data_IF_884419192417
#
_entry.id   IF_884419192417
#
_cell.length_a   1.000
_cell.length_b   1.000
_cell.length_c   1.000
_cell.angle_alpha   90.00
_cell.angle_beta   90.00
_cell.angle_gamma   90.00
#
_symmetry.space_group_name_H-M   'P 1'
#
loop_
_entity.id
_entity.type
_entity.pdbx_description
1 polymer ?
#
# COMPACT_ATOMS: atom_id res chain seq x y z
N UNK A 1 13.36 -19.38 -14.73
CA UNK A 1 12.38 -18.32 -14.94
C UNK A 1 12.76 -17.15 -13.96
N UNK A 2 12.90 -16.17 -14.21
CA UNK A 2 13.20 -14.76 -13.24
C UNK A 2 12.37 -13.96 -13.15
N UNK A 3 11.39 -13.48 -12.19
CA UNK A 3 10.64 -12.46 -12.29
C UNK A 3 11.10 -11.65 -11.29
N UNK A 4 10.57 -9.96 -11.70
CA UNK A 4 10.91 -9.37 -10.61
C UNK A 4 9.19 -9.21 -10.32
N UNK A 5 9.27 -8.71 -8.76
CA UNK A 5 7.76 -8.58 -8.31
C UNK A 5 8.13 -6.99 -7.23
N UNK A 6 6.83 -6.27 -7.91
CA UNK A 6 6.22 -4.80 -7.09
C UNK A 6 5.10 -4.56 -7.21
N UNK A 7 4.56 -3.64 -6.38
CA UNK A 7 3.52 -3.76 -5.64
C UNK A 7 3.23 -2.05 -5.16
N UNK A 8 2.02 -1.54 -4.76
CA UNK A 8 1.55 -0.53 -4.21
C UNK A 8 2.75 0.66 -4.87
N UNK A 9 2.88 0.67 -6.16
CA UNK A 9 3.42 2.14 -6.83
C UNK A 9 2.39 3.36 -6.54
N UNK A 10 0.91 3.13 -5.95
CA UNK A 10 0.39 4.72 -5.88
C UNK A 10 0.42 5.85 -6.84
N UNK A 11 0.57 5.16 -8.28
CA UNK A 11 1.45 6.73 -9.04
C UNK A 11 -0.15 7.66 -8.94
N UNK A 12 1.01 8.96 -8.81
CA UNK A 12 -0.29 10.19 -8.59
C UNK A 12 -0.20 10.27 -7.16
N UNK A 13 0.49 9.65 -6.28
CA UNK A 13 0.23 9.72 -4.66
C UNK A 13 0.72 11.04 -4.20
N UNK A 14 0.12 11.64 -3.38
CA UNK A 14 0.59 13.05 -2.78
C UNK A 14 0.42 12.79 -1.31
N UNK A 15 1.05 13.59 -0.56
CA UNK A 15 1.20 13.81 1.04
C UNK A 15 1.12 15.23 1.10
N UNK A 16 0.05 15.80 1.82
CA UNK A 16 0.13 16.98 1.88
C UNK A 16 0.06 17.64 0.72
N UNK A 17 0.63 18.82 0.84
CA UNK A 17 0.81 19.39 -1.23
C UNK A 17 1.64 18.90 -1.77
N UNK A 18 2.40 18.25 -1.52
CA UNK A 18 3.62 17.44 -2.32
C UNK A 18 3.13 16.21 -3.38
N UNK A 19 3.79 16.65 -4.31
CA UNK A 19 3.62 15.63 -5.33
C UNK A 19 4.14 14.36 -5.59
N UNK A 20 4.53 12.99 -5.28
CA UNK A 20 5.23 12.03 -5.53
C UNK A 20 5.45 11.55 -7.15
N UNK A 21 5.14 11.96 -8.09
CA UNK A 21 4.57 11.65 -9.31
C UNK A 21 5.79 11.98 -9.76
N UNK A 22 6.60 12.74 -10.05
CA UNK A 22 8.24 12.40 -10.33
C UNK A 22 9.49 11.84 -9.67
N UNK A 23 9.31 11.77 -8.87
CA UNK A 23 10.18 10.39 -7.52
C UNK A 23 9.52 8.74 -8.07
N UNK A 24 8.23 8.89 -8.50
CA UNK A 24 7.73 7.50 -8.63
C UNK A 24 8.30 7.10 -10.14
N UNK A 25 8.41 7.93 -10.96
CA UNK A 25 8.77 8.00 -12.43
C UNK A 25 10.32 7.42 -12.67
N UNK A 26 10.74 8.22 -11.72
CA UNK A 26 12.38 7.66 -11.72
C UNK A 26 12.65 6.52 -10.79
N UNK A 27 12.09 6.36 -9.99
CA UNK A 27 12.00 4.84 -9.07
C UNK A 27 11.95 3.66 -10.43
N UNK A 28 10.54 4.12 -10.93
CA UNK A 28 10.45 2.93 -12.30
C UNK A 28 11.43 3.09 -13.23
N UNK A 29 12.49 4.03 -13.76
CA UNK A 29 13.44 4.20 -14.38
C UNK A 29 14.18 2.97 -13.71
N UNK A 30 14.59 3.48 -12.66
CA UNK A 30 15.91 2.27 -11.61
C UNK A 30 15.04 1.37 -11.19
N UNK A 31 13.99 0.94 -11.47
CA UNK A 31 13.65 -1.04 -11.98
C UNK A 31 13.50 -1.37 -13.24
N UNK A 32 13.47 -0.48 -14.22
CA UNK A 32 14.07 -0.89 -15.35
C UNK A 32 15.22 -1.03 -15.69
N UNK A 33 16.27 -0.61 -14.83
CA UNK A 33 18.21 -0.95 -15.14
C UNK A 33 18.09 -2.06 -13.93
N UNK A 34 17.47 -2.26 -13.25
CA UNK A 34 17.40 -3.46 -11.99
C UNK A 34 16.85 -4.59 -13.17
N UNK A 35 15.59 -4.80 -14.06
CA UNK A 35 15.18 -5.54 -15.51
C UNK A 35 16.50 -6.40 -15.92
N UNK A 36 17.55 -4.84 -16.38
CA UNK A 36 17.92 -5.32 -17.32
C UNK A 36 19.39 -6.25 -16.47
N UNK A 37 19.70 -5.60 -15.51
CA UNK A 37 21.34 -6.16 -14.97
C UNK A 37 20.64 -7.62 -14.48
N UNK A 38 19.20 -7.69 -14.04
CA UNK A 38 19.19 -8.84 -13.06
C UNK A 38 18.63 -9.96 -13.79
N UNK A 39 18.62 -9.79 -15.87
CA UNK A 39 18.09 -10.55 -16.92
C UNK A 39 17.15 -10.69 -16.65
N UNK A 40 15.85 -10.15 -15.75
CA UNK A 40 14.62 -10.74 -15.66
C UNK A 40 13.95 -11.05 -16.51
N UNK A 41 12.84 -12.39 -16.95
CA UNK A 41 11.91 -12.48 -18.08
C UNK A 41 10.69 -12.18 -17.88
N UNK A 42 10.49 -11.47 -16.59
CA UNK A 42 8.70 -11.06 -16.56
C UNK A 42 8.99 -9.79 -15.26
N UNK A 43 7.61 -9.56 -14.71
CA UNK A 43 7.60 -8.32 -14.19
C UNK A 43 6.53 -8.84 -13.24
N UNK A 44 6.32 -9.19 -12.29
CA UNK A 44 4.51 -8.95 -11.38
C UNK A 44 4.49 -7.79 -10.96
N UNK A 45 3.32 -7.44 -11.22
CA UNK A 45 2.91 -6.23 -10.25
C UNK A 45 1.54 -6.65 -9.91
N UNK A 46 1.62 -6.59 -8.41
CA UNK A 46 0.52 -6.95 -7.12
C UNK A 46 -0.53 -5.99 -6.71
N UNK A 47 -0.80 -5.17 -7.74
CA UNK A 47 -2.00 -4.37 -7.32
C UNK A 47 -1.46 -2.90 -6.72
N UNK A 48 -2.59 -1.87 -6.87
CA UNK A 48 -2.62 -0.57 -5.66
C UNK A 48 -1.55 -0.06 -7.12
N UNK A 49 -1.64 -0.51 -8.41
CA UNK A 49 -0.70 1.03 -9.78
C UNK A 49 -1.32 2.30 -9.53
N UNK A 50 -2.67 2.58 -8.98
CA UNK A 50 -2.85 4.16 -8.90
C UNK A 50 -3.48 4.17 -7.56
N UNK A 51 -3.11 5.54 -7.15
CA UNK A 51 -3.56 5.93 -5.65
C UNK A 51 -5.05 6.08 -5.74
N UNK A 52 -5.95 6.26 -7.03
CA UNK A 52 -7.01 6.34 -6.64
C UNK A 52 -7.69 5.70 -8.31
N UNK A 53 -9.35 4.81 -7.83
CA UNK A 53 -9.68 4.44 -8.81
C UNK A 53 -10.20 4.91 -10.48
N UNK A 54 -9.69 6.49 -9.73
CA UNK A 54 -10.17 7.34 -10.80
C UNK A 54 -8.66 8.48 -10.94
N UNK A 55 -7.58 7.48 -12.01
CA UNK A 55 -6.30 8.28 -11.78
C UNK A 55 -6.04 9.50 -12.86
N UNK A 56 -5.06 10.35 -12.37
CA UNK A 56 -4.89 11.52 -12.96
C UNK A 56 -3.75 10.87 -14.35
N UNK A 57 -4.34 11.74 -15.65
CA UNK A 57 -3.93 11.35 -16.69
C UNK A 57 -1.86 11.51 -16.64
N UNK A 58 -1.42 11.94 -15.79
CA UNK A 58 0.08 11.90 -15.83
C UNK A 58 0.63 10.98 -15.25
N UNK A 59 -0.32 10.49 -14.00
CA UNK A 59 -0.06 8.58 -13.51
C UNK A 59 -0.47 8.22 -14.42
N UNK A 60 -1.40 7.97 -15.36
CA UNK A 60 -1.91 6.93 -16.24
C UNK A 60 -0.67 6.73 -17.60
N UNK A 61 -0.02 7.84 -17.93
CA UNK A 61 0.78 8.04 -19.24
C UNK A 61 2.01 7.83 -18.43
N UNK A 62 2.66 7.79 -17.10
CA UNK A 62 3.65 7.31 -16.68
C UNK A 62 3.47 5.57 -16.64
N UNK A 63 2.47 4.81 -15.94
CA UNK A 63 2.45 3.84 -15.88
C UNK A 63 2.71 2.89 -17.54
N UNK A 64 1.92 3.75 -18.39
CA UNK A 64 1.77 3.46 -19.79
C UNK A 64 3.35 3.71 -20.57
N UNK A 65 3.66 4.30 -20.10
CA UNK A 65 5.26 4.44 -20.39
C UNK A 65 6.26 3.29 -20.28
N UNK A 66 6.06 3.10 -18.70
CA UNK A 66 6.43 2.22 -17.83
C UNK A 66 6.75 0.73 -18.69
N UNK A 67 5.40 0.11 -18.77
CA UNK A 67 4.83 -1.31 -19.46
C UNK A 67 5.72 -0.99 -20.78
N UNK A 68 5.39 -0.40 -21.65
CA UNK A 68 6.12 0.05 -23.03
C UNK A 68 7.22 -0.13 -22.87
N UNK A 69 8.05 0.41 -22.03
CA UNK A 69 9.78 0.21 -22.04
C UNK A 69 10.03 -1.35 -21.76
N UNK A 70 9.34 -1.92 -20.41
CA UNK A 70 9.12 -3.23 -19.89
C UNK A 70 9.10 -4.12 -21.57
N UNK A 71 8.31 -3.89 -22.04
CA UNK A 71 7.56 -4.55 -23.52
C UNK A 71 8.80 -4.75 -24.47
N UNK A 72 9.53 -3.56 -24.29
CA UNK A 72 10.31 -3.30 -25.54
C UNK A 72 11.61 -4.03 -25.31
N UNK A 73 11.99 -4.08 -23.74
CA UNK A 73 13.35 -5.06 -22.92
C UNK A 73 12.61 -6.87 -23.17
N UNK A 74 11.54 -6.94 -23.65
CA UNK A 74 11.22 -8.33 -24.11
C UNK A 74 10.55 -8.81 -22.98
N UNK A 75 10.26 -8.25 -21.75
CA UNK A 75 9.25 -9.16 -20.79
C UNK A 75 8.02 -9.25 -20.80
N UNK A 76 7.49 -10.11 -20.07
CA UNK A 76 6.53 -10.88 -19.77
C UNK A 76 5.56 -9.77 -18.81
N UNK A 77 4.60 -9.25 -18.72
CA UNK A 77 4.45 -8.17 -17.42
C UNK A 77 2.44 -9.04 -16.78
N UNK A 78 2.95 -8.86 -15.91
CA UNK A 78 1.35 -9.81 -14.70
C UNK A 78 0.76 -8.39 -13.76
N UNK A 79 -0.57 -8.08 -13.98
CA UNK A 79 -0.63 -7.01 -13.71
C UNK A 79 -2.23 -7.24 -13.19
N UNK A 80 -2.47 -7.40 -11.44
CA UNK A 80 -3.40 -6.80 -10.90
C UNK A 80 -4.02 -5.83 -10.56
N UNK A 81 -5.26 -5.87 -10.00
CA UNK A 81 -6.01 -4.41 -9.37
C UNK A 81 -6.28 -4.70 -7.62
N UNK A 82 -5.39 -3.36 -7.07
CA UNK A 82 -5.46 -3.90 -6.04
C UNK A 82 -7.16 -2.97 -5.17
N UNK A 83 -6.92 -2.75 -4.29
CA UNK A 83 -8.30 -1.81 -3.57
C UNK A 83 -8.40 -0.45 -3.60
N UNK A 84 -7.05 0.48 -4.43
CA UNK A 84 -7.51 1.66 -4.57
C UNK A 84 -8.08 1.75 -6.21
N UNK A 85 -7.34 0.73 -6.94
CA UNK A 85 -7.70 0.65 -8.45
C UNK A 85 -9.10 0.36 -8.46
N UNK A 86 -9.67 0.88 -9.73
CA UNK A 86 -10.55 0.01 -10.86
C UNK A 86 -10.02 -0.71 -11.09
N UNK A 87 -10.85 -2.43 -11.28
CA UNK A 87 -10.37 -3.60 -11.86
C UNK A 87 -10.74 -3.05 -13.54
N UNK A 88 -11.72 -2.74 -13.80
CA UNK A 88 -12.76 -2.54 -15.02
C UNK A 88 -11.58 -1.81 -15.75
N UNK A 89 -10.80 -0.32 -15.24
CA UNK A 89 -9.98 0.43 -16.13
C UNK A 89 -8.68 0.23 -15.96
N UNK A 90 -8.04 -0.63 -15.18
CA UNK A 90 -7.10 -1.31 -15.57
C UNK A 90 -6.86 -2.49 -16.34
N UNK A 91 -7.72 -3.41 -16.30
CA UNK A 91 -8.16 -4.10 -17.43
C UNK A 91 -8.74 -3.58 -18.72
N UNK A 92 -8.96 -2.09 -18.97
CA UNK A 92 -8.94 -1.78 -20.35
C UNK A 92 -8.53 -2.28 -21.23
N UNK A 93 -8.85 -3.05 -22.42
CA UNK A 93 -7.92 -3.45 -23.25
C UNK A 93 -7.06 -4.92 -22.91
N UNK A 94 -7.28 -5.16 -22.05
CA UNK A 94 -6.40 -6.70 -21.67
C UNK A 94 -6.15 -7.88 -22.83
N UNK A 95 -7.66 -7.60 -23.46
CA UNK A 95 -7.85 -9.08 -24.19
C UNK A 95 -7.05 -8.34 -25.41
N UNK A 96 -6.43 -7.57 -26.26
CA UNK A 96 -5.24 -6.55 -27.07
C UNK A 96 -3.87 -7.04 -26.21
N UNK A 97 -3.81 -6.73 -25.15
CA UNK A 97 -2.57 -6.26 -24.66
C UNK A 97 -2.35 -7.79 -24.20
N UNK A 98 -2.90 -9.11 -23.66
CA UNK A 98 -2.54 -10.07 -23.97
C UNK A 98 -1.44 -10.65 -25.09
N UNK A 99 -2.01 -9.92 -26.60
CA UNK A 99 -1.00 -10.73 -27.52
C UNK A 99 -0.11 -10.70 -27.61
N UNK A 100 0.26 -9.39 -26.65
CA UNK A 100 1.85 -8.70 -26.78
C UNK A 100 2.35 -8.98 -25.15
N UNK A 101 2.00 -9.85 -24.88
CA UNK A 101 2.15 -10.63 -23.56
C UNK A 101 2.37 -9.71 -22.30
N UNK A 102 1.54 -9.32 -22.19
CA UNK A 102 0.77 -8.06 -21.01
C UNK A 102 -0.55 -8.71 -20.81
N UNK A 103 -0.42 -9.27 -19.38
CA UNK A 103 -1.60 -9.74 -18.83
C UNK A 103 -1.77 -8.79 -17.24
N UNK A 104 -2.97 -8.88 -18.04
CA UNK A 104 -3.70 -7.80 -17.04
C UNK A 104 -4.70 -8.45 -16.34
N UNK A 105 -4.94 -8.45 -15.14
CA UNK A 105 -6.47 -9.46 -14.55
C UNK A 105 -7.69 -9.07 -14.85
N UNK A 106 -8.75 -8.81 -14.80
CA UNK A 106 -10.18 -8.62 -15.33
C UNK A 106 -10.71 -8.64 -13.75
N UNK A 107 -11.46 -7.72 -13.96
CA UNK A 107 -12.49 -7.92 -12.74
C UNK A 107 -13.30 -9.57 -12.55
N UNK A 108 -13.15 -9.57 -11.33
CA UNK A 108 -13.84 -11.21 -11.29
C UNK A 108 -14.89 -11.41 -11.65
N UNK A 109 -14.64 -12.18 -12.11
CA UNK A 109 -16.07 -13.17 -13.07
C UNK A 109 -16.58 -14.69 -12.54
N UNK A 110 -15.28 -14.81 -11.64
CA UNK A 110 -16.34 -16.31 -11.10
C UNK A 110 -15.23 -17.24 -11.26
N UNK A 111 -13.79 -16.58 -12.15
CA UNK A 111 -12.92 -17.75 -12.30
C UNK A 111 -11.33 -17.05 -11.71
N UNK A 112 -10.35 -17.70 -11.68
CA UNK A 112 -9.12 -17.16 -11.00
C UNK A 112 -8.10 -17.40 -12.90
N UNK A 113 -8.20 -16.31 -13.32
CA UNK A 113 -7.21 -16.30 -14.48
C UNK A 113 -6.01 -16.91 -14.49
N UNK A 114 -5.64 -17.21 -15.18
CA UNK A 114 -4.36 -18.13 -15.17
C UNK A 114 -3.57 -18.06 -16.56
N UNK A 115 -2.22 -17.88 -16.62
CA UNK A 115 -1.27 -18.04 -17.48
C UNK A 115 -0.16 -18.95 -17.59
N UNK A 116 0.15 -19.52 -18.46
CA UNK A 116 1.19 -20.49 -18.37
C UNK A 116 2.36 -20.09 -19.44
N UNK A 117 3.65 -20.26 -18.98
CA UNK A 117 4.73 -19.76 -19.37
C UNK A 117 5.68 -21.10 -19.64
N UNK A 118 6.40 -21.15 -20.38
CA UNK A 118 7.65 -22.33 -20.64
C UNK A 118 8.54 -21.95 -20.26
N UNK A 119 9.77 -22.57 -20.04
CA UNK A 119 10.90 -22.39 -20.03
C UNK A 119 11.61 -23.68 -20.15
N UNK A 120 13.27 -23.70 -19.60
CA UNK A 120 13.61 -24.92 -19.80
C UNK A 120 13.37 -26.13 -18.80
N UNK A 121 12.80 -25.63 -17.46
CA UNK A 121 12.17 -26.39 -16.65
C UNK A 121 10.92 -27.08 -16.74
N UNK A 122 10.27 -26.44 -17.65
CA UNK A 122 8.82 -26.98 -17.83
C UNK A 122 7.95 -25.94 -17.86
N UNK A 123 6.91 -26.05 -17.63
CA UNK A 123 5.67 -25.51 -17.61
C UNK A 123 5.61 -24.54 -16.31
N UNK A 124 5.23 -23.33 -16.13
CA UNK A 124 5.18 -22.33 -15.03
C UNK A 124 3.78 -21.40 -15.36
N UNK A 125 2.91 -21.64 -14.54
CA UNK A 125 1.44 -21.26 -13.94
C UNK A 125 1.50 -19.90 -13.01
N UNK A 126 1.08 -18.86 -13.76
CA UNK A 126 0.90 -17.69 -13.41
C UNK A 126 -0.65 -17.27 -12.88
N UNK A 127 -1.12 -17.10 -11.83
CA UNK A 127 -2.56 -16.94 -11.76
C UNK A 127 -2.42 -15.99 -10.93
N UNK A 128 -3.42 -14.80 -11.33
CA UNK A 128 -3.74 -13.23 -11.31
C UNK A 128 -5.21 -13.19 -10.45
N UNK A 129 -4.57 -12.59 -9.11
CA UNK A 129 -6.07 -13.00 -7.86
C UNK A 129 -6.07 -11.35 -7.56
N UNK A 130 -7.10 -10.31 -8.34
CA UNK A 130 -7.04 -8.88 -8.26
C UNK A 130 -7.51 -9.45 -6.55
N UNK A 131 -8.18 -7.51 -6.39
CA UNK A 131 -8.01 -7.44 -4.87
C UNK A 131 -9.68 -8.17 -4.80
N UNK A 132 -10.25 -8.83 -4.26
CA UNK A 132 -11.24 -8.96 -3.75
C UNK A 132 -12.28 -8.98 -2.38
N UNK A 133 -13.36 -8.60 -2.38
CA UNK A 133 -14.06 -8.54 -1.55
C UNK A 133 -15.34 -9.17 -1.29
N UNK A 134 -15.12 -9.90 -0.02
CA UNK A 134 -16.53 -11.32 0.40
C UNK A 134 -17.77 -11.43 -0.77
N UNK A 135 -18.34 -10.06 -1.04
CA UNK A 135 -19.42 -9.62 -1.32
C UNK A 135 -19.66 -10.08 -2.99
N UNK A 136 -18.45 -9.55 -3.90
CA UNK A 136 -18.11 -9.93 -4.82
C UNK A 136 -18.10 -11.09 -4.84
N UNK A 137 -17.44 -12.33 -4.08
CA UNK A 137 -17.37 -13.94 -4.67
C UNK A 137 -18.25 -14.37 -4.56
N UNK A 138 -18.78 -13.96 -3.29
CA UNK A 138 -20.65 -14.18 -2.87
C UNK A 138 -21.43 -14.46 -4.55
N UNK A 139 -21.44 -13.67 -5.19
CA UNK A 139 -22.23 -13.45 -6.58
C UNK A 139 -22.23 -15.02 -7.42
N UNK A 140 -20.83 -15.27 -7.10
CA UNK A 140 -20.02 -16.81 -8.20
C UNK A 140 -20.63 -17.74 -7.37
N UNK A 141 -20.55 -17.82 -5.98
CA UNK A 141 -20.42 -19.26 -5.44
C UNK A 141 -21.64 -19.12 -4.34
N UNK A 142 -23.01 -18.84 -4.53
CA UNK A 142 -23.71 -18.77 -3.39
C UNK A 142 -24.42 -19.70 -2.76
N UNK A 143 -24.16 -21.01 -3.06
CA UNK A 143 -24.31 -22.13 -2.34
C UNK A 143 -23.39 -22.00 -0.77
N UNK A 144 -21.99 -21.39 -1.09
CA UNK A 144 -21.09 -21.18 -0.03
C UNK A 144 -21.36 -19.88 0.90
N UNK A 145 -20.82 -20.16 2.04
CA UNK A 145 -20.67 -19.53 3.25
C UNK A 145 -19.37 -18.57 3.27
N UNK A 146 -19.37 -17.48 2.63
CA UNK A 146 -18.34 -16.55 2.24
C UNK A 146 -18.51 -15.36 3.36
N UNK A 147 -18.52 -15.18 4.05
CA UNK A 147 -18.27 -13.76 5.15
C UNK A 147 -17.06 -13.19 5.29
N UNK A 148 -15.75 -13.81 5.40
CA UNK A 148 -14.78 -13.03 5.30
C UNK A 148 -13.90 -12.83 3.96
N UNK A 149 -13.13 -12.37 4.48
CA UNK A 149 -11.95 -12.28 3.11
C UNK A 149 -11.08 -14.05 2.85
N UNK A 150 -10.66 -14.25 3.66
CA UNK A 150 -10.32 -15.69 3.60
C UNK A 150 -11.34 -16.80 3.28
N UNK A 151 -12.66 -16.37 3.73
CA UNK A 151 -13.69 -17.62 2.58
C UNK A 151 -13.44 -17.05 1.58
N UNK A 152 -13.21 -15.92 1.09
CA UNK A 152 -13.55 -15.19 -0.40
C UNK A 152 -12.83 -16.20 -1.03
N UNK A 153 -11.15 -15.52 -0.52
CA UNK A 153 -9.73 -16.36 -1.70
C UNK A 153 -10.01 -17.82 -1.39
N UNK A 154 -10.06 -18.44 -0.09
CA UNK A 154 -10.57 -20.04 -0.30
C UNK A 154 -11.82 -20.43 -1.45
N UNK A 155 -12.50 -20.06 -1.37
CA UNK A 155 -13.80 -19.90 -2.70
C UNK A 155 -13.17 -19.92 -3.87
N UNK A 156 -12.21 -19.19 -4.01
CA UNK A 156 -11.76 -18.65 -5.63
C UNK A 156 -10.96 -19.84 -5.49
N UNK A 157 -9.82 -20.03 -4.83
CA UNK A 157 -8.73 -21.21 -4.99
C UNK A 157 -9.42 -22.79 -4.93
N UNK A 158 -10.07 -22.85 -4.51
CA UNK A 158 -10.86 -24.28 -4.43
C UNK A 158 -11.59 -24.51 -6.07
N UNK A 159 -12.23 -23.62 -6.44
CA UNK A 159 -13.03 -23.77 -8.28
C UNK A 159 -11.58 -23.33 -8.64
N UNK A 160 -10.71 -22.83 -8.43
CA UNK A 160 -9.54 -22.92 -9.69
C UNK A 160 -8.77 -24.26 -9.20
N UNK A 161 -8.79 -24.79 -11.16
CA UNK A 161 -7.98 -26.05 -11.30
C UNK A 161 -6.17 -26.02 -11.02
N UNK A 162 -5.30 -25.35 -9.59
CA UNK A 162 -4.42 -25.78 -9.52
C UNK A 162 -3.67 -27.05 -10.02
N UNK A 163 -3.04 -26.71 -10.78
CA UNK A 163 -1.83 -28.28 -10.70
C UNK A 163 -0.65 -28.03 -9.59
N UNK A 164 -0.50 -28.68 -8.77
CA UNK A 164 0.41 -28.93 -7.77
C UNK A 164 1.75 -29.80 -8.48
N UNK A 165 1.77 -30.38 -9.59
CA UNK A 165 2.99 -31.21 -10.06
C UNK A 165 3.56 -29.51 -10.96
N UNK A 166 2.88 -28.97 -11.32
CA UNK A 166 3.30 -27.65 -11.95
C UNK A 166 4.52 -26.83 -11.21
N UNK A 167 5.19 -26.00 -11.50
CA UNK A 167 5.56 -24.50 -11.04
C UNK A 167 4.36 -23.60 -10.90
N UNK A 168 4.06 -23.06 -10.13
CA UNK A 168 2.89 -22.35 -9.56
C UNK A 168 3.04 -20.75 -8.87
N UNK A 169 2.93 -19.67 -9.70
CA UNK A 169 3.35 -18.39 -8.78
C UNK A 169 1.84 -17.75 -8.91
N UNK A 170 1.37 -17.54 -7.89
CA UNK A 170 0.04 -16.38 -7.28
C UNK A 170 0.18 -15.09 -7.01
N UNK A 171 -0.25 -14.49 -7.90
CA UNK A 171 -0.34 -12.46 -7.60
C UNK A 171 -1.56 -12.28 -6.95
N UNK A 172 -1.47 -12.01 -6.04
CA UNK A 172 -2.58 -11.54 -5.27
C UNK A 172 -2.33 -10.09 -3.99
N UNK A 173 -3.27 -9.58 -3.75
CA UNK A 173 -3.38 -7.84 -3.00
C UNK A 173 -4.62 -7.95 -1.94
N UNK A 174 -3.84 -8.66 -0.95
CA UNK A 174 -4.56 -9.05 0.15
C UNK A 174 -3.59 -9.06 1.14
N UNK A 175 -4.74 -8.83 2.39
CA UNK A 175 -4.01 -8.82 3.96
C UNK A 175 -3.70 -10.19 4.88
N UNK A 176 -2.51 -10.32 5.13
CA UNK A 176 -2.04 -11.85 5.46
C UNK A 176 -1.85 -11.34 6.89
N UNK A 177 -2.44 -12.32 7.49
CA UNK A 177 -2.09 -12.29 9.19
C UNK A 177 -0.65 -12.26 9.88
N UNK A 178 -0.50 -11.00 10.79
CA UNK A 178 0.78 -10.75 11.21
C UNK A 178 1.77 -10.19 10.57
N UNK A 179 1.08 -9.41 9.41
CA UNK A 179 1.93 -8.71 8.16
C UNK A 179 2.34 -7.42 9.16
N UNK A 180 3.31 -6.83 8.99
CA UNK A 180 3.58 -5.54 9.82
C UNK A 180 3.33 -4.52 8.96
N UNK A 181 2.31 -3.23 9.48
CA UNK A 181 1.58 -2.34 8.44
C UNK A 181 2.28 -0.68 9.02
N UNK A 182 2.13 0.03 8.30
CA UNK A 182 2.31 1.38 8.61
C UNK A 182 1.18 2.21 8.55
N UNK A 183 1.28 3.67 8.48
CA UNK A 183 0.07 4.20 9.18
C UNK A 183 -0.50 4.69 7.53
N UNK A 184 0.24 3.97 6.14
CA UNK A 184 0.01 4.62 4.52
C UNK A 184 -1.28 3.81 4.13
N UNK A 185 -1.67 2.48 4.87
CA UNK A 185 -2.42 1.29 4.46
C UNK A 185 -3.85 1.43 4.90
N UNK A 186 -4.81 1.83 3.85
CA UNK A 186 -5.80 1.29 4.62
C UNK A 186 -6.27 0.00 5.74
N UNK A 187 -6.63 0.04 6.45
CA UNK A 187 -6.96 -1.05 7.45
C UNK A 187 -8.72 -1.05 7.42
N UNK A 188 -8.66 -2.49 7.90
CA UNK A 188 -10.44 -2.81 7.72
C UNK A 188 -10.12 -2.97 9.37
N UNK A 189 -11.56 -2.39 9.90
CA UNK A 189 -12.33 -2.01 11.39
C UNK A 189 -12.60 -3.84 11.55
N UNK A 190 -11.98 -4.83 12.98
CA UNK A 190 -12.17 -5.57 13.00
C UNK A 190 -11.10 -6.83 12.70
N UNK A 191 -10.80 -6.77 11.87
CA UNK A 191 -9.43 -7.78 11.26
C UNK A 191 -10.00 -8.44 10.71
N UNK A 192 -11.23 -7.93 9.57
CA UNK A 192 -12.12 -9.32 8.78
C UNK A 192 -11.58 -8.95 7.39
N UNK A 193 -10.77 -8.50 6.91
CA UNK A 193 -9.70 -8.58 5.98
C UNK A 193 -8.46 -9.76 6.00
N UNK A 194 -7.74 -9.60 7.35
CA UNK A 194 -7.15 -11.06 7.34
C UNK A 194 -7.38 -12.47 6.92
N UNK A 195 -6.21 -12.80 6.35
CA UNK A 195 -6.10 -14.26 5.42
C UNK A 195 -4.80 -14.99 6.12
N UNK A 196 -5.27 -16.48 6.62
CA UNK A 196 -4.05 -17.45 6.96
C UNK A 196 -3.40 -17.34 5.39
N UNK A 197 -1.60 -17.12 6.11
CA UNK A 197 -0.79 -17.61 5.02
C UNK A 197 -1.00 -19.18 4.13
N UNK A 198 -1.58 -20.08 5.45
CA UNK A 198 -1.78 -21.46 4.87
C UNK A 198 -2.45 -21.33 3.50
N UNK A 199 -3.53 -20.86 3.41
CA UNK A 199 -4.18 -20.87 2.14
C UNK A 199 -3.51 -20.78 0.72
N UNK A 200 -2.47 -20.40 0.99
CA UNK A 200 -1.82 -19.99 -0.31
C UNK A 200 -0.37 -21.72 -0.30
N UNK A 201 -0.41 -22.47 0.01
CA UNK A 201 0.24 -23.28 0.69
C UNK A 201 0.84 -24.22 -0.94
N UNK A 202 -0.45 -24.08 -2.04
CA UNK A 202 -0.57 -24.91 -3.10
C UNK A 202 0.63 -23.75 -4.30
N UNK A 203 0.93 -22.99 -3.54
CA UNK A 203 1.92 -22.16 -4.77
C UNK A 203 3.13 -22.32 -4.26
N UNK A 204 4.45 -22.09 -5.28
CA UNK A 204 5.50 -22.20 -4.92
C UNK A 204 6.21 -21.02 -4.40
N UNK A 205 5.63 -19.60 -5.32
CA UNK A 205 5.71 -18.50 -4.77
C UNK A 205 4.44 -17.44 -4.92
N UNK A 206 4.45 -16.63 -3.92
CA UNK A 206 3.16 -15.87 -3.80
C UNK A 206 3.76 -14.27 -3.88
N UNK A 207 3.42 -13.13 -4.93
CA UNK A 207 3.56 -12.07 -4.91
C UNK A 207 2.44 -11.42 -4.64
N UNK A 208 2.44 -10.91 -3.46
CA UNK A 208 1.46 -9.97 -2.58
C UNK A 208 2.16 -8.46 -2.44
N UNK A 209 0.46 -7.84 -3.24
CA UNK A 209 0.58 -6.11 -2.74
C UNK A 209 -0.03 -6.12 -0.99
N UNK A 210 -0.43 -4.79 -0.66
CA UNK A 210 -1.48 -4.10 0.13
C UNK A 210 -0.38 -3.68 1.38
N UNK A 211 0.49 -4.27 1.41
CA UNK A 211 1.37 -4.20 2.65
C UNK A 211 2.52 -3.16 2.18
N UNK A 212 2.84 -1.60 2.41
CA UNK A 212 4.05 -1.20 2.17
C UNK A 212 5.25 -1.04 2.27
N UNK A 213 5.62 -2.24 3.50
CA UNK A 213 6.82 -2.56 4.25
C UNK A 213 6.98 -3.67 3.62
N UNK A 214 8.59 -3.70 2.56
CA UNK A 214 9.15 -5.58 1.82
C UNK A 214 8.92 -6.02 3.16
N UNK A 215 8.91 -7.25 3.22
CA UNK A 215 8.68 -8.41 4.24
C UNK A 215 7.75 -10.03 3.39
N UNK A 216 8.67 -10.68 4.08
CA UNK A 216 8.36 -11.95 4.33
C UNK A 216 7.30 -12.38 5.40
N UNK A 217 6.08 -13.38 4.53
CA UNK A 217 5.12 -13.43 5.96
C UNK A 217 5.83 -14.84 6.46
N UNK A 218 5.35 -15.91 6.50
CA UNK A 218 5.67 -17.14 7.15
C UNK A 218 6.77 -18.18 6.17
N UNK A 219 7.00 -17.79 5.14
CA UNK A 219 8.46 -18.03 3.84
C UNK A 219 8.66 -17.48 3.55
N UNK A 220 9.91 -17.68 2.68
CA UNK A 220 10.33 -16.21 1.96
C UNK A 220 10.01 -16.27 0.85
N UNK A 221 9.49 -17.45 0.04
CA UNK A 221 8.31 -17.09 -0.81
C UNK A 221 7.18 -16.87 -0.97
N UNK A 222 6.78 -16.32 0.10
CA UNK A 222 5.19 -15.79 0.40
C UNK A 222 5.70 -14.26 0.99
N UNK A 223 5.67 -13.41 0.22
CA UNK A 223 6.07 -11.88 0.31
C UNK A 223 5.39 -10.75 0.15
N UNK A 224 5.55 -9.53 0.89
CA UNK A 224 5.10 -8.11 0.57
C UNK A 224 6.05 -8.09 -0.51
N UNK A 225 6.18 -7.39 -1.96
CA UNK A 225 7.02 -6.41 -2.29
C UNK A 225 7.47 -4.88 -1.61
N UNK A 226 6.48 -4.22 -0.95
CA UNK A 226 6.37 -3.39 -0.58
C UNK A 226 6.14 -2.38 -1.34
N UNK A 227 5.68 -1.09 -0.90
CA UNK A 227 5.57 0.61 -2.22
C UNK A 227 7.16 0.56 -2.57
N UNK A 228 7.52 1.69 -3.61
CA UNK A 228 8.49 1.41 -4.69
C UNK A 228 9.20 2.81 -3.36
N UNK A 229 8.82 3.80 -2.62
CA UNK A 229 9.27 4.75 -2.09
C UNK A 229 8.57 4.92 -0.41
N UNK A 230 8.70 5.94 0.37
CA UNK A 230 8.07 6.08 1.72
C UNK A 230 6.96 6.37 1.39
N UNK A 231 5.57 6.18 2.04
CA UNK A 231 4.40 6.98 1.70
C UNK A 231 3.78 7.81 2.97
N UNK A 232 4.60 7.34 3.98
CA UNK A 232 4.19 8.21 5.21
C UNK A 232 5.25 8.00 6.12
N UNK A 233 5.36 8.89 7.08
CA UNK A 233 6.75 9.05 7.95
C UNK A 233 6.28 8.03 9.32
N UNK A 234 5.68 7.36 9.31
CA UNK A 234 5.61 5.91 10.02
C UNK A 234 6.75 4.97 9.19
N UNK A 235 7.18 5.18 7.92
CA UNK A 235 7.90 4.38 7.00
C UNK A 235 9.31 4.97 7.05
N UNK A 236 9.85 5.77 8.13
CA UNK A 236 11.22 6.42 7.32
C UNK A 236 12.25 5.57 7.84
N UNK A 237 11.85 4.22 8.79
CA UNK A 237 13.16 3.26 8.87
C UNK A 237 13.13 1.88 8.12
N UNK A 238 11.59 2.31 7.05
CA UNK A 238 12.07 1.15 6.09
C UNK A 238 12.77 1.16 4.65
N UNK A 239 13.63 0.22 4.47
CA UNK A 239 14.15 0.02 3.32
C UNK A 239 13.44 -0.37 1.85
N UNK A 240 12.93 0.24 1.40
CA UNK A 240 12.21 -0.21 0.00
C UNK A 240 13.41 -0.76 -1.44
N UNK A 241 12.61 -1.80 -1.89
CA UNK A 241 13.22 -3.08 -2.64
C UNK A 241 12.22 -3.38 -3.65
N UNK A 242 12.87 -3.75 -5.01
CA UNK A 242 12.07 -4.91 -5.59
C UNK A 242 12.59 -5.95 -4.86
N UNK A 243 11.66 -7.25 -5.20
CA UNK A 243 12.10 -8.63 -4.84
C UNK A 243 12.37 -9.52 -6.01
N UNK A 244 13.44 -9.78 -6.63
CA UNK A 244 13.72 -10.44 -7.46
C UNK A 244 13.90 -12.31 -7.25
N UNK A 245 12.97 -12.76 -8.03
CA UNK A 245 12.84 -14.10 -7.93
C UNK A 245 12.69 -15.03 -8.54
N UNK A 246 14.53 -16.16 -8.46
CA UNK A 246 14.35 -16.96 -9.53
C UNK A 246 13.84 -18.43 -9.19
N UNK A 247 12.97 -18.97 -10.58
CA UNK A 247 12.69 -20.21 -9.89
C UNK A 247 13.62 -21.01 -11.09
N UNK A 248 13.41 -22.20 -10.77
CA UNK A 248 14.69 -23.44 -11.10
C UNK A 248 13.43 -24.69 -11.36
N UNK A 249 13.82 -25.82 -11.14
CA UNK A 249 12.91 -26.64 -11.11
C UNK A 249 11.75 -26.75 -10.08
N UNK A 250 11.03 -27.72 -9.73
CA UNK A 250 9.51 -27.47 -9.52
C UNK A 250 9.99 -27.49 -8.00
N UNK A 251 10.02 -26.49 -7.15
CA UNK A 251 10.74 -26.56 -5.47
C UNK A 251 11.83 -25.50 -5.50
N UNK A 252 12.28 -25.41 -6.88
CA UNK A 252 13.64 -24.75 -6.55
C UNK A 252 13.17 -23.08 -6.75
N UNK A 253 12.71 -22.70 -5.50
CA UNK A 253 13.08 -20.87 -5.40
C UNK A 253 13.47 -20.18 -5.30
N UNK A 254 14.47 -19.25 -5.77
CA UNK A 254 15.27 -18.46 -4.58
C UNK A 254 14.65 -16.97 -4.76
N UNK A 255 14.70 -16.28 -3.75
CA UNK A 255 14.18 -14.59 -3.61
C UNK A 255 15.87 -13.45 -3.00
N UNK A 256 15.41 -12.71 -3.28
CA UNK A 256 16.63 -11.92 -3.18
C UNK A 256 15.74 -10.30 -3.24
N UNK A 257 16.93 -9.13 -2.54
CA UNK A 257 15.99 -8.12 -2.84
C UNK A 257 17.32 -7.04 -3.46
N UNK A 258 16.57 -6.03 -4.49
CA UNK A 258 17.99 -5.03 -4.95
C UNK A 258 17.03 -3.80 -4.64
N UNK A 259 18.08 -2.87 -3.60
CA UNK A 259 17.41 -2.01 -2.89
C UNK A 259 16.51 -1.02 -3.80
N UNK A 260 16.23 0.15 -3.42
CA UNK A 260 15.43 1.03 -4.53
C UNK A 260 16.15 2.31 -3.52
N UNK A 261 16.86 3.41 -4.17
CA UNK A 261 17.29 4.52 -3.98
C UNK A 261 16.09 5.94 -4.41
N UNK A 262 15.40 6.54 -4.05
CA UNK A 262 14.56 7.64 -3.97
C UNK A 262 15.32 8.47 -4.13
N UNK A 263 14.89 9.40 -5.28
CA UNK A 263 15.60 10.83 -5.23
C UNK A 263 15.58 12.18 -4.10
N UNK A 264 14.44 12.20 -3.73
CA UNK A 264 14.34 12.41 -2.14
C UNK A 264 13.94 11.51 -1.16
N UNK A 265 14.57 11.17 -0.14
CA UNK A 265 14.05 10.43 0.96
C UNK A 265 13.29 10.91 1.62
N UNK A 266 12.59 10.01 2.61
CA UNK A 266 11.46 10.70 3.71
C UNK A 266 12.40 10.56 5.48
N UNK A 267 12.63 11.61 5.95
CA UNK A 267 13.19 11.51 7.13
C UNK A 267 12.57 12.25 8.44
N UNK A 268 12.69 12.16 9.52
CA UNK A 268 12.17 13.08 10.67
C UNK A 268 13.63 13.72 11.20
N UNK A 269 13.60 14.67 11.39
CA UNK A 269 14.38 15.57 11.81
C UNK A 269 14.23 16.25 13.49
N UNK A 270 15.13 16.38 13.85
CA UNK A 270 14.72 16.60 15.63
C UNK A 270 16.03 17.47 16.25
N UNK A 271 15.32 18.41 17.03
CA UNK A 271 16.80 19.23 17.60
C UNK A 271 16.17 20.63 18.10
N UNK A 272 17.41 21.47 18.56
CA UNK A 272 17.12 23.03 18.65
C UNK A 272 17.19 23.06 17.24
N UNK A 273 16.76 25.12 17.47
CA UNK A 273 16.82 25.88 16.02
C UNK A 273 18.12 25.72 15.62
N UNK A 274 19.16 26.06 16.34
CA UNK A 274 20.59 26.00 15.83
C UNK A 274 21.07 24.81 15.25
N UNK A 275 20.73 23.76 15.88
CA UNK A 275 20.84 22.46 15.28
C UNK A 275 20.22 22.31 14.08
N UNK A 276 19.23 22.40 14.16
CA UNK A 276 18.56 21.89 12.83
C UNK A 276 19.03 22.85 11.65
N UNK A 277 19.56 24.33 11.59
CA UNK A 277 20.12 25.05 10.92
C UNK A 277 21.47 25.21 10.72
N UNK A 278 22.10 24.14 11.42
CA UNK A 278 23.71 23.48 11.32
C UNK A 278 23.83 22.29 10.28
N UNK A 279 22.57 21.54 10.06
CA UNK A 279 22.37 20.66 9.54
C UNK A 279 22.66 20.98 8.00
N UNK A 280 23.24 20.11 6.71
CA UNK A 280 23.80 20.21 5.37
C UNK A 280 22.34 20.48 4.73
N UNK A 281 21.94 21.33 3.79
CA UNK A 281 20.84 21.15 2.71
C UNK A 281 20.61 20.05 2.23
N UNK A 282 19.63 20.03 2.18
CA UNK A 282 18.84 18.39 1.63
C UNK A 282 17.20 19.03 1.43
N UNK A 283 17.00 18.05 0.18
CA UNK A 283 15.74 18.71 -0.35
C UNK A 283 15.04 16.66 -0.09
N UNK A 284 15.46 16.26 0.77
CA UNK A 284 14.17 14.93 1.65
C UNK A 284 13.36 15.67 1.88
N UNK A 285 11.97 14.94 1.85
CA UNK A 285 10.98 15.00 2.10
C UNK A 285 11.43 15.07 3.88
N UNK A 286 11.01 15.79 4.86
CA UNK A 286 11.18 16.20 6.09
C UNK A 286 9.82 16.63 7.29
N UNK A 287 9.83 15.63 8.02
CA UNK A 287 9.11 16.18 9.30
C UNK A 287 9.92 16.77 10.41
N UNK A 288 10.13 17.82 10.75
CA UNK A 288 10.68 19.06 11.41
C UNK A 288 10.02 18.91 12.38
N UNK A 289 10.82 18.67 13.81
CA UNK A 289 10.23 18.58 15.71
C UNK A 289 11.48 19.30 16.22
N UNK A 290 10.97 20.69 16.44
CA UNK A 290 11.82 21.78 17.38
C UNK A 290 12.38 21.36 18.58
N UNK A 291 12.70 21.35 19.28
CA UNK A 291 12.75 21.28 20.60
C UNK A 291 12.80 22.43 21.79
N UNK A 292 13.30 23.80 21.36
CA UNK A 292 13.16 25.28 21.53
C UNK A 292 11.70 25.61 22.70
N UNK A 293 11.95 25.64 23.77
CA UNK A 293 11.10 26.05 24.50
C UNK A 293 10.28 27.68 24.35
N UNK A 294 11.16 28.53 23.33
CA UNK A 294 10.21 29.69 22.88
C UNK A 294 11.26 30.13 21.43
N UNK A 295 10.56 29.09 20.52
CA UNK A 295 11.44 29.48 18.81
C UNK A 295 11.01 30.56 18.56
N UNK A 296 11.65 31.24 17.77
CA UNK A 296 11.16 32.50 17.07
C UNK A 296 9.85 32.52 16.26
N UNK A 297 9.07 33.39 16.09
CA UNK A 297 7.91 33.05 15.12
C UNK A 297 8.11 32.77 13.76
N UNK A 298 9.08 32.78 13.21
CA UNK A 298 9.58 32.46 11.76
C UNK A 298 10.51 31.62 11.78
N UNK A 299 10.77 30.44 12.59
CA UNK A 299 11.55 29.13 12.17
C UNK A 299 11.01 28.61 11.80
N UNK A 300 9.68 28.27 10.94
CA UNK A 300 9.58 27.80 10.34
C UNK A 300 9.93 27.92 8.81
N UNK A 301 9.69 28.84 8.67
CA UNK A 301 10.03 29.87 7.82
C UNK A 301 11.99 29.97 7.31
N UNK A 302 12.33 30.12 8.58
CA UNK A 302 14.07 30.01 8.91
C UNK A 302 14.27 28.29 8.18
N UNK A 303 13.99 26.95 8.62
CA UNK A 303 13.92 25.71 8.74
C UNK A 303 14.03 25.78 7.09
N UNK A 304 13.02 25.90 6.62
CA UNK A 304 12.27 26.07 4.84
C UNK A 304 13.93 26.41 4.12
N UNK A 305 14.75 27.50 4.56
CA UNK A 305 16.10 27.46 3.88
C UNK A 305 16.67 26.32 3.66
N UNK A 306 16.90 25.25 4.62
CA UNK A 306 17.57 24.10 4.80
C UNK A 306 17.05 22.90 4.13
N UNK A 307 15.89 22.29 4.76
CA UNK A 307 14.43 21.90 4.18
C UNK A 307 13.58 22.19 3.52
N UNK A 308 14.02 22.43 1.84
CA UNK A 308 12.56 23.02 1.19
C UNK A 308 11.22 22.17 0.84
N UNK A 309 11.54 20.81 0.91
CA UNK A 309 10.37 20.33 1.20
C UNK A 309 10.31 19.29 2.45
N UNK A 310 10.30 20.23 3.33
CA UNK A 310 9.23 20.39 4.28
C UNK A 310 7.66 19.91 4.97
N UNK A 311 7.13 18.68 5.03
CA UNK A 311 6.37 18.41 4.84
C UNK A 311 5.29 18.80 6.04
N UNK A 312 6.21 18.15 7.16
CA UNK A 312 5.55 18.69 8.72
C UNK A 312 6.38 19.64 9.68
N UNK A 313 5.86 20.66 10.20
CA UNK A 313 7.07 21.27 11.48
C UNK A 313 5.78 21.33 12.66
N UNK A 314 6.80 21.03 13.29
CA UNK A 314 6.17 21.06 14.93
C UNK A 314 6.95 21.38 16.01
N UNK A 315 6.32 22.15 16.88
CA UNK A 315 7.40 22.16 18.30
C UNK A 315 6.74 21.77 19.27
N UNK A 316 8.07 20.56 20.47
CA UNK A 316 8.18 19.74 21.31
C UNK A 316 8.52 20.02 22.68
N UNK A 317 8.39 21.46 23.51
CA UNK A 317 8.41 22.41 24.32
C UNK A 317 7.56 21.74 25.57
N UNK A 318 8.14 22.08 27.25
CA UNK A 318 7.45 21.82 28.25
C UNK A 318 5.96 22.34 28.05
N UNK A 319 5.54 23.72 27.63
CA UNK A 319 4.47 23.96 27.68
C UNK A 319 3.32 23.28 26.19
N UNK A 320 3.92 22.09 25.40
CA UNK A 320 3.07 21.39 24.49
C UNK A 320 3.09 19.95 24.95
N UNK A 321 4.43 19.75 25.56
CA UNK A 321 4.10 18.29 26.41
C UNK A 321 2.89 18.77 27.89
N UNK A 322 1.96 18.98 27.19
CA UNK A 322 0.89 18.59 28.18
C UNK A 322 0.55 16.70 27.82
N UNK A 323 0.52 16.55 29.20
CA UNK A 323 0.27 14.79 29.34
C UNK A 323 -1.05 14.66 28.78
N UNK A 324 -2.10 15.39 27.61
CA UNK A 324 -3.23 14.81 27.38
C UNK A 324 -3.41 14.19 26.50
N UNK A 325 -1.97 13.22 25.40
CA UNK A 325 -1.63 12.66 24.75
C UNK A 325 -1.62 11.17 24.75
N UNK A 326 -1.91 11.16 25.96
CA UNK A 326 -1.45 9.19 26.73
C UNK A 326 -2.51 9.42 27.36
N UNK A 327 -3.16 10.18 28.14
CA UNK A 327 -4.30 9.93 29.20
C UNK A 327 -5.19 10.39 28.02
N UNK A 328 -5.58 10.76 26.84
CA UNK A 328 -6.60 11.00 25.72
C UNK A 328 -7.06 10.16 25.14
N UNK A 329 -5.96 9.08 24.22
CA UNK A 329 -6.10 8.33 23.89
C UNK A 329 -6.71 7.04 24.75
N UNK A 330 -6.47 6.58 25.27
CA UNK A 330 -7.17 5.64 26.59
C UNK A 330 -8.46 6.01 26.75
N UNK A 331 -8.39 7.62 27.30
CA UNK A 331 -9.43 7.88 27.81
C UNK A 331 -10.76 7.80 26.31
N UNK A 332 -10.36 8.15 25.27
CA UNK A 332 -11.50 8.41 23.90
C UNK A 332 -11.87 6.93 23.73
N UNK A 333 -10.65 5.92 23.51
CA UNK A 333 -11.34 4.32 23.16
C UNK A 333 -12.69 4.19 24.24
N UNK A 334 -12.87 4.93 25.11
CA UNK A 334 -13.67 3.92 26.06
C UNK A 334 -15.16 5.36 26.64
N UNK A 335 -14.91 6.22 25.93
CA UNK A 335 -16.38 6.81 25.52
C UNK A 335 -17.04 7.24 25.02
N UNK A 336 -18.15 7.51 25.06
CA UNK A 336 -19.70 7.55 24.50
C UNK A 336 -19.27 9.07 23.41
N UNK A 337 -19.82 9.12 22.35
CA UNK A 337 -19.62 9.87 21.05
C UNK A 337 -20.29 11.33 21.98
N UNK A 338 -21.99 11.56 22.65
CA UNK A 338 -21.93 12.38 23.76
C UNK A 338 -21.03 13.07 24.75
N UNK A 339 -20.19 11.84 25.54
CA UNK A 339 -18.89 12.31 26.77
C UNK A 339 -17.64 13.09 25.75
N UNK A 340 -17.67 12.38 24.22
CA UNK A 340 -16.45 13.46 23.73
C UNK A 340 -17.03 14.36 23.04
N UNK A 341 -17.87 14.62 22.85
CA UNK A 341 -18.72 15.74 22.60
C UNK A 341 -18.54 17.10 23.30
N UNK A 342 -19.39 16.41 24.72
CA UNK A 342 -19.43 17.22 26.09
C UNK A 342 -17.37 17.85 26.40
N UNK A 343 -17.37 17.19 26.34
CA UNK A 343 -15.57 17.34 26.69
C UNK A 343 -14.48 18.29 25.67
N UNK A 344 -15.07 18.23 24.35
CA UNK A 344 -14.53 18.97 23.32
C UNK A 344 -15.06 20.03 23.35
N UNK A 345 -16.40 20.37 23.55
CA UNK A 345 -17.20 21.86 23.87
C UNK A 345 -16.77 22.60 25.30
N UNK A 346 -16.86 21.72 26.34
CA UNK A 346 -15.91 22.32 27.83
C UNK A 346 -14.63 22.89 27.39
N UNK A 347 -13.79 22.51 26.46
CA UNK A 347 -12.28 23.01 25.73
C UNK A 347 -12.26 24.03 25.46
N UNK A 348 -13.35 23.94 23.95
CA UNK A 348 -13.28 25.34 23.57
C UNK A 348 -14.28 26.40 24.23
N UNK A 349 -15.18 26.65 24.50
CA UNK A 349 -16.00 27.14 25.26
C UNK A 349 -15.31 27.65 27.44
N UNK A 350 -14.16 27.29 27.62
CA UNK A 350 -13.73 28.25 28.55
C UNK A 350 -14.21 26.95 30.22
N UNK A 351 -14.36 25.58 30.05
CA UNK A 351 -14.88 24.66 30.68
C UNK A 351 -16.33 24.99 31.11
N UNK A 352 -17.19 25.95 29.93
CA UNK A 352 -18.65 25.47 30.12
C UNK A 352 -18.94 24.36 29.60
N UNK A 353 -20.25 23.55 29.86
CA UNK A 353 -20.68 22.68 29.53
C UNK A 353 -21.76 22.46 28.03
N UNK A 354 -21.67 22.11 27.51
CA UNK A 354 -23.27 22.08 26.34
C UNK A 354 -24.39 21.78 26.87
N UNK A 355 -25.22 23.02 26.47
CA UNK A 355 -26.23 23.14 26.59
C UNK A 355 -27.48 21.98 26.13
N UNK A 356 -28.93 21.87 26.59
CA UNK A 356 -29.64 20.66 26.42
C UNK A 356 -29.77 20.78 25.11
N UNK A 357 -29.54 21.94 24.20
CA UNK A 357 -30.30 22.33 22.46
C UNK A 357 -29.11 21.00 22.00
N UNK A 358 -27.86 21.43 22.54
CA UNK A 358 -26.41 21.01 21.76
C UNK A 358 -26.14 19.48 21.76
N UNK A 359 -26.91 19.04 22.45
CA UNK A 359 -26.76 17.83 23.12
C UNK A 359 -27.93 17.00 22.43
N UNK A 360 -29.21 17.74 22.36
CA UNK A 360 -30.28 16.96 21.76
C UNK A 360 -30.14 17.09 19.49
N UNK A 361 -29.88 18.61 19.36
CA UNK A 361 -28.76 18.18 17.64
C UNK A 361 -27.75 16.73 17.79
N UNK A 362 -26.90 16.84 18.63
CA UNK A 362 -25.94 15.66 18.08
C UNK A 362 -26.62 14.31 18.34
N UNK A 363 -27.57 13.65 19.54
CA UNK A 363 -28.40 12.79 19.23
C UNK A 363 -29.39 13.16 18.17
N UNK A 364 -29.76 13.96 17.55
CA UNK A 364 -30.99 13.58 16.31
C UNK A 364 -29.68 13.57 15.05
N UNK A 365 -28.35 14.24 14.81
CA UNK A 365 -27.47 13.45 13.77
C UNK A 365 -26.90 12.16 13.73
N UNK A 366 -26.76 11.80 15.07
CA UNK A 366 -26.10 10.13 15.11
C UNK A 366 -27.85 9.19 15.14
N UNK A 367 -28.59 9.24 15.64
CA UNK A 367 -29.64 8.82 14.53
C UNK A 367 -30.10 8.37 13.47
N UNK A 368 -29.92 10.26 12.47
CA UNK A 368 -29.98 10.25 11.17
C UNK A 368 -29.02 8.73 10.55
N UNK A 369 -27.57 8.73 11.01
CA UNK A 369 -26.36 8.48 10.53
C UNK A 369 -26.48 7.26 10.77
N UNK A 370 -26.60 6.61 11.92
CA UNK A 370 -27.41 5.29 12.29
C UNK A 370 -28.50 4.67 11.34
N UNK A 371 -29.51 5.30 11.15
CA UNK A 371 -30.38 5.31 10.07
C UNK A 371 -29.90 4.66 8.75
N UNK A 372 -29.07 5.58 7.78
CA UNK A 372 -28.85 5.27 6.94
C UNK A 372 -27.52 4.10 6.49
N UNK A 373 -27.47 3.42 7.80
CA UNK A 373 -26.46 2.34 7.70
C UNK A 373 -27.51 0.98 7.28
N UNK A 374 -28.45 0.99 7.84
CA UNK A 374 -29.49 -0.14 7.01
C UNK A 374 -29.71 -0.15 5.79
#
# INVERSE_FOLDING_TARGET
>A
MKFMHLADLHLGKRLNDFSFLEDQVRLLCQVEEIARSERADAVLIAGDVYQKASPQSEAMAAFDQFITRLKEMGLAVFVISGNHDSAQRISYFSSLLKNSGVYVSEAFDGHLQQVTLQDEHGELVVSLLPFLKPIQVRRFYPDEKIETYQDAVQAVLRHSSVDTAKRNVLVCHQFITGAETSDSEEKTVGGLDNIDAAVFSDFDYVALGHIHKPQKCTRDTLRYAGSLMKYSFSEVNQKKSVAVVEMGEKGETQVHTVPLAPPHDMRLVEGMLDEVMAMPYSEDYVWVTLRDELPPPDARVTVSTVFPNMMKFSVVNSKTKTDIDVLAREAMENKSPEELFSDFYRLQNNDCPPGPRHMEILRSLRKELEGEIR
#
